data_IF_124612728036
#
_entry.id   IF_124612728036
#
_cell.length_a   1.000
_cell.length_b   1.000
_cell.length_c   1.000
_cell.angle_alpha   90.00
_cell.angle_beta   90.00
_cell.angle_gamma   90.00
#
_symmetry.space_group_name_H-M   'P 1'
#
loop_
_entity.id
_entity.type
_entity.pdbx_description
1 polymer ?
#
# COMPACT_ATOMS: atom_id res chain seq x y z
N UNK A 1 -7.95 -22.74 0.42
CA UNK A 1 -7.94 -21.05 0.44
C UNK A 1 -9.03 -20.12 -0.96
N UNK A 2 -10.14 -20.31 -0.18
CA UNK A 2 -11.51 -19.90 -1.05
C UNK A 2 -11.09 -18.59 -1.03
N UNK A 3 -11.04 -18.27 -2.54
CA UNK A 3 -11.02 -17.26 -3.32
C UNK A 3 -12.47 -16.87 -3.31
N UNK A 4 -12.86 -16.41 -2.76
CA UNK A 4 -14.43 -16.39 -3.21
C UNK A 4 -14.54 -14.46 -2.56
N UNK A 5 -13.98 -13.90 -3.07
CA UNK A 5 -14.08 -12.56 -2.76
C UNK A 5 -13.49 -12.11 -2.83
N UNK A 6 -13.11 -11.30 -4.27
CA UNK A 6 -12.40 -10.72 -4.83
C UNK A 6 -12.87 -9.09 -4.99
N UNK A 7 -12.14 -8.21 -4.24
CA UNK A 7 -12.72 -6.79 -4.19
C UNK A 7 -12.44 -5.85 -5.93
N UNK A 8 -13.31 -5.72 -6.38
CA UNK A 8 -13.45 -5.01 -7.35
C UNK A 8 -12.68 -3.23 -7.48
N UNK A 9 -11.16 -3.53 -6.97
CA UNK A 9 -10.75 -1.81 -6.48
C UNK A 9 -8.86 -2.05 -6.69
N UNK A 10 -8.77 -0.99 -7.24
CA UNK A 10 -7.28 -1.05 -6.59
C UNK A 10 -6.31 -0.70 -5.36
N UNK A 11 -6.05 -1.37 -4.90
CA UNK A 11 -4.79 -1.10 -3.70
C UNK A 11 -3.74 -0.60 -3.66
N UNK A 12 -3.34 0.97 -3.34
CA UNK A 12 -1.89 1.58 -3.13
C UNK A 12 -1.41 1.64 -1.55
N UNK A 13 -0.33 1.03 -1.92
CA UNK A 13 0.14 1.02 -0.60
C UNK A 13 1.62 1.80 -0.27
N UNK A 14 1.26 3.66 0.94
CA UNK A 14 2.09 4.48 0.82
C UNK A 14 3.52 4.03 1.30
N UNK A 15 4.91 4.01 0.93
CA UNK A 15 5.89 3.74 1.51
C UNK A 15 6.44 5.29 1.72
N UNK A 16 6.19 6.35 0.86
CA UNK A 16 6.56 7.62 1.52
C UNK A 16 6.53 7.90 3.14
N UNK A 17 7.08 9.21 3.43
CA UNK A 17 7.00 9.80 4.65
C UNK A 17 9.00 9.27 5.06
N UNK A 18 9.24 10.79 6.04
CA UNK A 18 10.58 10.83 6.43
C UNK A 18 11.12 10.10 7.42
N UNK A 19 10.31 9.09 8.01
CA UNK A 19 10.56 8.32 9.36
C UNK A 19 11.00 8.75 10.17
N UNK A 20 11.56 10.20 10.97
CA UNK A 20 12.31 10.94 11.31
C UNK A 20 12.24 10.22 12.50
N UNK A 21 11.28 10.04 13.43
CA UNK A 21 11.01 8.99 15.03
C UNK A 21 11.82 7.74 14.87
N UNK A 22 11.75 6.95 13.88
CA UNK A 22 11.72 5.87 13.29
C UNK A 22 13.28 5.46 13.10
N UNK A 23 13.80 6.68 12.35
CA UNK A 23 15.24 6.40 12.08
C UNK A 23 15.72 5.42 11.04
N UNK A 24 14.69 4.38 10.56
CA UNK A 24 14.87 3.93 9.18
C UNK A 24 13.50 3.81 8.47
N UNK A 25 13.63 3.78 7.14
CA UNK A 25 12.61 3.74 6.39
C UNK A 25 11.23 2.29 6.97
N UNK A 26 10.13 3.26 7.30
CA UNK A 26 9.41 2.25 8.23
C UNK A 26 8.66 0.93 6.97
N UNK A 27 8.26 1.06 6.21
CA UNK A 27 7.80 -0.08 5.56
C UNK A 27 9.27 -1.45 5.64
N UNK A 28 10.42 -0.86 5.92
CA UNK A 28 11.32 -2.04 6.04
C UNK A 28 11.23 -2.78 7.38
N UNK A 29 10.81 -2.32 8.29
CA UNK A 29 10.81 -2.61 9.74
C UNK A 29 10.30 -3.67 10.01
N UNK A 30 10.77 -4.49 10.55
CA UNK A 30 10.19 -6.07 10.28
C UNK A 30 9.60 -6.14 11.96
N UNK A 31 8.70 -7.07 11.99
CA UNK A 31 7.52 -7.16 12.87
C UNK A 31 7.49 -8.95 12.55
N UNK A 32 8.13 -9.51 13.70
CA UNK A 32 8.48 -11.28 13.50
C UNK A 32 9.58 -11.58 12.24
N UNK A 33 9.23 -12.15 11.51
CA UNK A 33 10.11 -12.46 9.93
C UNK A 33 9.40 -11.82 8.95
N UNK A 34 8.44 -10.62 8.48
CA UNK A 34 8.38 -10.19 7.80
C UNK A 34 8.12 -8.92 8.15
N UNK A 35 8.64 -8.21 6.64
CA UNK A 35 8.55 -6.70 6.39
C UNK A 35 7.28 -5.95 7.04
N UNK A 36 7.12 -4.78 7.40
CA UNK A 36 5.22 -4.15 7.43
C UNK A 36 5.22 -3.98 5.97
N UNK A 37 5.63 -3.59 4.97
CA UNK A 37 5.59 -4.03 3.31
C UNK A 37 5.08 -4.96 3.14
N UNK A 38 5.61 -6.28 3.12
CA UNK A 38 5.02 -7.44 2.85
C UNK A 38 4.04 -7.93 3.73
N UNK A 39 3.70 -7.72 5.11
CA UNK A 39 2.57 -8.06 5.76
C UNK A 39 1.43 -7.19 4.79
N UNK A 40 1.62 -5.94 4.52
CA UNK A 40 0.19 -5.20 4.06
C UNK A 40 0.18 -5.09 2.32
N UNK A 41 1.06 -5.88 2.06
CA UNK A 41 1.54 -6.39 0.49
C UNK A 41 0.19 -7.49 0.70
N UNK A 42 0.10 -8.59 1.67
CA UNK A 42 -0.38 -10.00 1.52
C UNK A 42 -1.98 -9.35 2.63
N UNK A 43 -2.24 -8.46 3.37
CA UNK A 43 -3.61 -8.04 3.51
C UNK A 43 -4.03 -7.59 2.47
N UNK A 44 -3.48 -7.05 1.13
CA UNK A 44 -4.29 -6.21 0.36
C UNK A 44 -4.22 -7.40 -0.88
N UNK A 45 -3.97 -8.64 -0.43
CA UNK A 45 -4.03 -9.87 -1.35
C UNK A 45 -5.25 -9.93 -2.66
N UNK A 46 -6.03 -9.59 -2.21
CA UNK A 46 -8.26 -9.73 -2.29
C UNK A 46 -8.51 -8.52 -3.40
N UNK A 47 -7.15 -8.16 -3.69
CA UNK A 47 -7.57 -6.76 -4.60
C UNK A 47 -7.00 -6.90 -5.66
N UNK A 48 -7.98 -6.59 -7.04
CA UNK A 48 -8.00 -6.55 -8.92
C UNK A 48 -6.57 -6.21 -9.18
N UNK A 49 -6.19 -5.25 -8.26
CA UNK A 49 -4.21 -4.41 -8.69
C UNK A 49 -4.07 -3.90 -7.11
N UNK A 50 -2.98 -4.64 -7.18
CA UNK A 50 -2.01 -3.45 -5.75
C UNK A 50 -0.52 -3.02 -6.42
N UNK A 51 -0.02 -1.68 -5.77
CA UNK A 51 0.72 -1.12 -6.39
C UNK A 51 1.23 -0.34 -4.96
N UNK A 52 2.60 -0.21 -5.26
CA UNK A 52 3.61 0.74 -4.39
C UNK A 52 3.73 1.93 -4.25
N UNK A 53 3.68 3.12 -3.66
CA UNK A 53 3.40 4.23 -3.92
C UNK A 53 4.82 4.81 -3.07
N UNK A 54 5.54 5.71 -3.85
CA UNK A 54 6.59 6.71 -3.31
C UNK A 54 7.55 7.15 -4.12
N UNK A 55 8.29 8.08 -4.00
CA UNK A 55 9.40 9.04 -4.24
C UNK A 55 10.47 8.66 -5.29
N UNK A 56 10.74 7.58 -4.70
CA UNK A 56 11.68 6.96 -5.53
C UNK A 56 11.45 4.68 -5.32
N UNK A 57 11.54 4.19 -6.05
CA UNK A 57 11.55 2.95 -6.45
C UNK A 57 12.75 2.13 -5.26
N UNK A 58 13.11 1.50 -4.65
CA UNK A 58 13.96 0.87 -3.79
C UNK A 58 14.50 -0.18 -4.58
N UNK A 59 15.77 -0.41 -4.71
CA UNK A 59 16.51 -1.49 -5.68
C UNK A 59 15.86 -2.57 -5.37
N UNK A 60 15.70 -3.27 -4.15
CA UNK A 60 15.22 -4.46 -3.91
C UNK A 60 14.08 -4.76 -3.45
N UNK A 61 12.95 -3.91 -3.93
CA UNK A 61 11.23 -3.88 -4.11
C UNK A 61 11.15 -4.63 -5.28
N UNK A 62 10.37 -5.93 -5.35
CA UNK A 62 9.97 -6.36 -6.40
C UNK A 62 8.41 -6.76 -6.59
N UNK A 63 7.90 -5.51 -6.18
CA UNK A 63 6.44 -5.17 -6.07
C UNK A 63 6.32 -3.77 -7.35
N UNK A 64 4.90 -4.04 -8.17
CA UNK A 64 4.75 -3.25 -8.34
C UNK A 64 4.94 -1.73 -7.99
N UNK A 65 5.59 -0.54 -8.65
CA UNK A 65 5.80 0.50 -8.17
C UNK A 65 5.49 1.65 -9.27
N UNK A 66 4.63 2.43 -8.34
CA UNK A 66 3.99 4.08 -9.00
C UNK A 66 5.02 5.00 -8.06
N UNK A 67 5.96 5.89 -9.28
CA UNK A 67 6.68 7.25 -8.56
C UNK A 67 5.76 8.07 -8.83
N UNK A 68 5.88 8.76 -7.21
CA UNK A 68 5.07 10.17 -7.20
C UNK A 68 6.13 11.40 -7.62
N UNK A 69 5.94 12.23 -8.42
CA UNK A 69 6.58 12.92 -9.35
C UNK A 69 6.44 14.00 -8.69
N UNK A 70 5.50 14.53 -8.06
CA UNK A 70 5.34 15.81 -6.62
C UNK A 70 6.56 16.25 -6.17
N UNK A 71 7.34 17.60 -6.19
CA UNK A 71 8.12 17.55 -4.65
C UNK A 71 7.47 17.30 -3.44
N UNK A 72 6.27 17.92 -3.28
CA UNK A 72 5.39 17.85 -1.87
C UNK A 72 5.29 16.22 -1.32
N UNK A 73 5.72 16.34 0.01
CA UNK A 73 5.92 15.08 0.54
C UNK A 73 4.30 14.82 1.79
N UNK A 74 3.12 14.31 1.31
CA UNK A 74 2.14 14.33 1.80
C UNK A 74 1.08 13.29 1.37
N UNK A 75 0.49 12.68 2.05
CA UNK A 75 -0.34 11.78 1.71
C UNK A 75 -1.23 12.28 1.14
N UNK A 76 -1.48 13.15 0.68
CA UNK A 76 -2.70 13.36 -0.69
C UNK A 76 -2.19 13.73 -2.00
N UNK A 77 -0.88 13.70 -1.22
CA UNK A 77 -0.34 13.36 -3.32
C UNK A 77 -0.14 11.96 -3.67
N UNK A 78 -0.04 10.98 -2.46
CA UNK A 78 -0.36 9.54 -2.95
C UNK A 78 -1.44 9.18 -3.09
N UNK A 79 -2.29 9.91 -2.91
CA UNK A 79 -4.06 9.52 -2.98
C UNK A 79 -3.91 10.48 -5.20
N UNK A 80 -3.67 11.54 -5.27
CA UNK A 80 -3.37 11.84 -6.44
C UNK A 80 -2.82 11.13 -7.21
N UNK A 81 -1.36 10.62 -6.79
CA UNK A 81 -1.15 9.35 -7.91
C UNK A 81 -1.80 8.50 -7.99
N UNK A 82 -2.57 8.21 -6.72
CA UNK A 82 -3.26 6.52 -7.33
C UNK A 82 -4.57 7.03 -8.32
N UNK A 83 -4.89 8.15 -8.54
CA UNK A 83 -6.08 8.64 -8.72
C UNK A 83 -5.67 8.53 -10.19
N UNK A 84 -4.48 9.12 -10.44
CA UNK A 84 -3.84 9.16 -11.97
C UNK A 84 -3.61 7.99 -12.65
N UNK A 85 -3.72 6.90 -11.87
CA UNK A 85 -2.96 5.41 -12.63
C UNK A 85 -4.44 4.49 -12.55
N UNK A 86 -5.36 5.09 -11.59
CA UNK A 86 -6.02 3.73 -11.66
C UNK A 86 -6.96 3.29 -12.52
N UNK A 87 -7.23 2.00 -12.66
CA UNK A 87 -8.34 1.57 -13.73
C UNK A 87 -9.96 1.29 -13.35
N UNK A 88 -9.95 1.35 -11.81
CA UNK A 88 -11.04 1.29 -10.87
C UNK A 88 -11.81 2.29 -10.40
N UNK A 89 -13.26 2.38 -10.47
CA UNK A 89 -13.97 3.17 -9.23
C UNK A 89 -13.50 3.51 -7.99
N UNK A 90 -13.21 2.03 -7.49
CA UNK A 90 -12.71 2.57 -6.06
C UNK A 90 -11.30 1.87 -5.84
N UNK A 91 -10.52 2.69 -4.93
CA UNK A 91 -9.19 2.43 -4.67
C UNK A 91 -9.13 2.90 -2.71
N UNK A 92 -7.95 1.83 -2.49
CA UNK A 92 -7.72 2.00 -1.46
C UNK A 92 -6.41 2.37 -0.84
N UNK A 93 -6.08 2.96 -0.49
CA UNK A 93 -5.22 4.13 0.02
C UNK A 93 -4.52 3.86 0.96
N UNK A 94 -3.50 2.86 1.26
CA UNK A 94 -3.23 2.23 2.92
C UNK A 94 -1.92 2.96 3.00
N UNK A 95 -1.67 3.39 3.89
CA UNK A 95 -0.40 3.62 4.98
C UNK A 95 0.30 3.09 5.70
N UNK A 96 1.91 2.38 5.37
CA UNK A 96 2.51 1.92 5.76
C UNK A 96 2.91 2.21 7.74
N UNK A 97 1.76 2.41 8.32
CA UNK A 97 1.50 2.37 10.21
C UNK A 97 0.62 1.29 10.54
N UNK A 98 -0.51 0.37 9.67
CA UNK A 98 -1.20 0.06 10.32
C UNK A 98 -0.88 -1.81 10.15
N UNK A 99 0.44 -2.27 10.92
CA UNK A 99 1.15 -3.11 10.29
C UNK A 99 0.62 -4.52 11.28
N UNK A 100 -0.65 -4.50 11.76
CA UNK A 100 -1.67 -5.63 11.95
C UNK A 100 -2.78 -5.52 11.23
N UNK A 101 -2.86 -4.61 10.46
CA UNK A 101 -4.39 -5.02 9.29
C UNK A 101 -4.55 -6.15 8.43
N UNK A 102 -5.42 -7.00 8.19
CA UNK A 102 -5.76 -7.92 8.12
C UNK A 102 -6.67 -7.76 6.50
N UNK A 103 -6.80 -8.69 5.38
CA UNK A 103 -7.82 -9.32 4.55
C UNK A 103 -9.19 -8.84 5.02
N UNK A 104 -9.45 -9.31 6.19
CA UNK A 104 -10.68 -9.01 6.80
C UNK A 104 -11.48 -8.14 7.02
N UNK A 105 -10.75 -7.05 7.30
CA UNK A 105 -10.77 -5.63 7.58
C UNK A 105 -11.15 -5.21 6.28
N UNK A 106 -10.49 -4.77 5.20
CA UNK A 106 -10.96 -4.56 3.98
C UNK A 106 -11.82 -5.36 2.93
N UNK A 107 -12.70 -6.68 3.33
CA UNK A 107 -13.38 -7.68 3.30
C UNK A 107 -14.45 -6.77 3.99
N UNK A 108 -14.94 -6.29 5.15
CA UNK A 108 -15.47 -5.70 5.73
C UNK A 108 -16.11 -4.38 5.63
N UNK A 109 -14.88 -3.69 5.56
CA UNK A 109 -15.08 -2.06 4.40
C UNK A 109 -15.69 -2.41 3.41
N UNK A 110 -15.31 -2.85 2.66
CA UNK A 110 -15.90 -3.25 1.04
C UNK A 110 -17.59 -3.75 0.77
N UNK A 111 -17.76 -4.75 1.73
CA UNK A 111 -18.93 -5.15 2.36
C UNK A 111 -19.84 -4.47 2.10
N UNK A 112 -21.08 -3.76 1.33
CA UNK A 112 -22.26 -2.83 1.68
C UNK A 112 -23.00 -3.99 1.99
#
# INVERSE_FOLDING_TARGET
>A
MNRENIISASAYILIGGKSERFGSPKWRAEIGRETVLDRMWQACADFESRSVVGKQQPSDLDKPFIRDELEIQAPIVGLYTALEYTQHDWNLLLSCDLPLVTADVFQTLWKN
#
